data_IF_314232438913
#
_entry.id   IF_314232438913
#
_cell.length_a   1.000
_cell.length_b   1.000
_cell.length_c   1.000
_cell.angle_alpha   90.00
_cell.angle_beta   90.00
_cell.angle_gamma   90.00
#
_symmetry.space_group_name_H-M   'P 1'
#
loop_
_entity.id
_entity.type
_entity.pdbx_description
1 polymer ?
#
# COMPACT_ATOMS: atom_id res chain seq x y z
N UNK A 1 -20.29 -52.67 48.70
CA UNK A 1 -19.86 -52.61 47.94
C UNK A 1 -21.29 -50.99 47.34
N UNK A 2 -20.33 -50.11 47.46
CA UNK A 2 -20.51 -49.01 46.40
C UNK A 2 -19.46 -47.91 46.72
N UNK A 3 -18.45 -47.18 45.98
CA UNK A 3 -17.73 -46.45 45.81
C UNK A 3 -18.42 -44.94 46.13
N UNK A 4 -18.00 -44.25 46.36
CA UNK A 4 -18.25 -42.63 46.67
C UNK A 4 -16.91 -42.21 46.64
N UNK A 5 -16.69 -41.25 45.86
CA UNK A 5 -15.30 -40.31 44.90
C UNK A 5 -14.98 -39.44 45.65
N UNK A 6 -13.91 -39.08 46.16
CA UNK A 6 -13.70 -37.26 46.61
C UNK A 6 -13.89 -36.22 45.20
N UNK A 7 -14.32 -35.56 46.38
CA UNK A 7 -14.93 -33.81 45.27
C UNK A 7 -13.61 -33.15 45.50
N UNK A 8 -12.56 -32.90 44.49
CA UNK A 8 -11.96 -32.07 43.85
C UNK A 8 -12.29 -31.18 43.01
N UNK A 9 -12.60 -29.66 43.74
CA UNK A 9 -12.61 -28.43 43.00
C UNK A 9 -12.05 -27.92 41.82
N UNK A 10 -12.23 -27.86 40.48
CA UNK A 10 -11.73 -27.68 39.62
C UNK A 10 -12.41 -26.31 39.16
N UNK A 11 -12.06 -25.11 39.47
CA UNK A 11 -12.89 -24.04 39.02
C UNK A 11 -12.38 -23.63 37.35
N UNK A 12 -12.85 -23.96 36.45
CA UNK A 12 -13.05 -23.80 35.04
C UNK A 12 -12.85 -22.62 35.11
N UNK A 13 -12.38 -21.56 34.43
CA UNK A 13 -12.80 -20.32 33.70
C UNK A 13 -13.49 -20.85 32.74
N UNK A 14 -14.69 -19.70 32.50
CA UNK A 14 -15.69 -19.94 32.02
C UNK A 14 -15.23 -19.03 30.53
N UNK A 15 -14.74 -19.40 29.55
CA UNK A 15 -15.20 -18.43 28.54
C UNK A 15 -16.19 -18.38 27.80
N UNK A 16 -16.81 -17.02 27.55
CA UNK A 16 -18.00 -16.79 26.83
C UNK A 16 -18.73 -17.75 26.26
N UNK A 17 -19.74 -18.05 26.16
CA UNK A 17 -20.62 -18.61 25.11
C UNK A 17 -20.86 -17.52 23.61
N UNK A 18 -20.12 -18.37 22.84
CA UNK A 18 -21.09 -17.75 21.65
C UNK A 18 -22.64 -18.44 21.37
N UNK A 19 -23.43 -18.20 21.11
CA UNK A 19 -24.46 -18.79 21.26
C UNK A 19 -25.41 -18.76 19.54
N UNK A 20 -24.34 -19.74 18.94
CA UNK A 20 -24.91 -20.07 17.44
C UNK A 20 -25.68 -20.67 17.90
N UNK A 21 -27.33 -19.88 17.24
CA UNK A 21 -28.47 -20.65 16.22
C UNK A 21 -27.88 -19.96 14.73
N UNK A 22 -27.09 -21.31 14.25
CA UNK A 22 -27.51 -21.06 12.13
C UNK A 22 -27.56 -19.83 11.72
N UNK A 23 -26.18 -19.86 11.36
CA UNK A 23 -26.09 -19.69 10.04
C UNK A 23 -23.99 -19.28 9.67
N UNK A 24 -23.72 -19.64 8.95
CA UNK A 24 -22.16 -19.10 8.49
C UNK A 24 -21.80 -18.14 8.75
N UNK A 25 -20.47 -18.00 9.51
CA UNK A 25 -20.22 -16.49 9.85
C UNK A 25 -18.85 -16.69 8.83
N UNK A 26 -19.30 -15.95 7.85
CA UNK A 26 -18.06 -15.25 6.64
C UNK A 26 -17.28 -14.15 7.10
N UNK A 27 -17.69 -13.82 8.24
CA UNK A 27 -16.85 -12.88 9.03
C UNK A 27 -17.02 -12.68 10.32
N UNK A 28 -16.30 -13.65 11.36
CA UNK A 28 -16.05 -13.45 12.51
C UNK A 28 -15.32 -12.06 12.85
N UNK A 29 -15.76 -11.75 14.02
CA UNK A 29 -14.62 -11.03 14.75
C UNK A 29 -13.21 -11.66 14.73
N UNK A 30 -12.52 -10.92 14.73
CA UNK A 30 -10.80 -11.53 15.57
C UNK A 30 -10.00 -9.96 16.29
N UNK A 31 -11.03 -9.17 16.22
CA UNK A 31 -10.08 -8.09 16.92
C UNK A 31 -11.26 -7.57 18.09
N UNK A 32 -10.46 -7.98 19.22
CA UNK A 32 -11.18 -7.21 20.55
C UNK A 32 -10.58 -6.47 21.65
N UNK A 33 -11.41 -5.60 21.76
CA UNK A 33 -10.94 -4.48 22.40
C UNK A 33 -10.28 -4.72 24.13
N UNK A 34 -8.72 -4.57 23.86
CA UNK A 34 -7.95 -5.42 24.37
C UNK A 34 -8.09 -4.52 25.77
N UNK A 35 -8.28 -4.91 27.64
CA UNK A 35 -8.19 -3.70 28.77
C UNK A 35 -7.40 -2.80 28.55
N UNK A 36 -6.09 -2.87 27.78
CA UNK A 36 -5.40 -1.93 28.18
C UNK A 36 -5.61 -1.17 27.23
N UNK A 37 -6.30 -1.16 26.21
CA UNK A 37 -6.74 -0.12 24.94
C UNK A 37 -8.31 0.41 25.53
N UNK A 38 -9.02 -0.50 26.39
CA UNK A 38 -10.04 0.26 27.09
C UNK A 38 -9.49 1.25 27.91
N UNK A 39 -8.43 0.97 29.07
CA UNK A 39 -7.66 2.08 29.80
C UNK A 39 -7.19 3.10 29.30
N UNK A 40 -6.93 3.18 27.83
CA UNK A 40 -6.69 4.63 27.10
C UNK A 40 -7.32 5.03 26.59
N UNK A 41 -8.84 4.55 26.00
CA UNK A 41 -9.78 5.28 25.83
C UNK A 41 -10.26 5.79 27.39
N UNK A 42 -10.40 5.48 28.58
CA UNK A 42 -11.19 5.75 29.36
C UNK A 42 -9.56 7.11 30.14
N UNK A 43 -8.60 6.59 29.86
CA UNK A 43 -7.70 7.90 29.95
C UNK A 43 -8.35 9.24 28.93
N UNK A 44 -8.07 8.97 27.89
CA UNK A 44 -8.71 9.67 26.88
C UNK A 44 -9.92 10.73 27.12
N UNK A 45 -10.91 10.02 27.64
CA UNK A 45 -12.43 10.56 27.90
C UNK A 45 -11.61 11.67 28.92
N UNK A 46 -10.80 11.01 30.04
CA UNK A 46 -11.30 11.95 30.95
C UNK A 46 -9.86 13.10 31.10
N UNK A 47 -9.00 13.56 30.38
CA UNK A 47 -8.78 14.11 29.75
C UNK A 47 -8.76 15.44 28.63
N UNK A 48 -10.31 14.48 27.90
CA UNK A 48 -10.63 15.09 27.01
C UNK A 48 -10.14 15.16 25.45
N UNK A 49 -9.06 14.23 25.52
CA UNK A 49 -8.58 13.99 23.95
C UNK A 49 -9.54 13.18 23.10
N UNK A 50 -9.89 12.10 23.71
CA UNK A 50 -10.95 11.52 22.90
C UNK A 50 -11.68 12.44 22.41
N UNK A 51 -12.45 13.27 23.12
CA UNK A 51 -13.43 14.09 21.87
C UNK A 51 -12.74 15.19 21.43
N UNK A 52 -11.90 15.61 21.40
CA UNK A 52 -11.01 16.37 20.41
C UNK A 52 -10.61 15.41 18.82
N UNK A 53 -10.15 13.93 18.97
CA UNK A 53 -10.34 13.38 18.35
C UNK A 53 -11.11 13.20 17.88
N UNK A 54 -12.45 12.91 18.10
CA UNK A 54 -13.87 12.47 17.55
C UNK A 54 -14.41 13.65 17.00
N UNK A 55 -14.07 14.79 17.43
CA UNK A 55 -14.55 15.94 17.04
C UNK A 55 -13.82 16.70 15.96
N UNK A 56 -12.98 16.21 15.24
CA UNK A 56 -11.87 17.03 14.95
C UNK A 56 -11.08 18.32 15.13
N UNK A 57 -10.84 18.72 16.49
CA UNK A 57 -10.74 19.71 17.30
C UNK A 57 -9.46 19.50 17.54
N UNK A 58 -8.81 18.52 17.30
CA UNK A 58 -6.78 18.58 17.55
C UNK A 58 -6.10 18.87 16.60
N UNK A 59 -4.85 19.50 17.19
CA UNK A 59 -4.14 20.29 16.13
C UNK A 59 -3.55 18.61 15.01
N UNK A 60 -4.15 19.00 14.06
CA UNK A 60 -3.22 18.38 12.97
C UNK A 60 -1.74 18.75 12.47
N UNK A 61 -1.27 17.79 12.29
CA UNK A 61 0.43 18.28 12.00
C UNK A 61 0.42 18.89 10.36
N UNK A 62 1.36 19.06 10.08
CA UNK A 62 1.57 19.79 8.69
C UNK A 62 0.83 19.29 7.59
N UNK A 63 -0.08 19.28 6.81
CA UNK A 63 -0.67 19.14 5.26
C UNK A 63 -1.01 17.36 5.38
N UNK A 64 -1.03 16.77 4.18
CA UNK A 64 -0.94 15.60 4.39
C UNK A 64 -0.23 14.39 4.64
N UNK A 65 0.16 13.87 5.08
CA UNK A 65 0.99 12.82 5.93
C UNK A 65 0.59 11.49 4.91
N UNK A 66 1.67 10.43 4.86
CA UNK A 66 1.55 9.28 4.26
C UNK A 66 1.94 8.40 5.12
N UNK A 67 1.64 6.90 5.58
CA UNK A 67 1.49 5.40 6.02
C UNK A 67 2.51 4.97 4.25
N UNK A 68 3.30 4.56 4.85
CA UNK A 68 4.26 3.27 3.99
C UNK A 68 3.73 2.47 4.56
N UNK A 69 3.02 1.36 3.76
CA UNK A 69 2.86 -0.23 3.95
C UNK A 69 3.74 -0.91 3.25
N UNK A 70 3.87 -2.24 4.54
CA UNK A 70 4.87 -3.50 3.79
C UNK A 70 4.01 -4.62 3.84
N UNK A 71 3.56 -5.15 2.38
CA UNK A 71 3.11 -6.48 2.76
C UNK A 71 3.72 -7.27 2.75
N UNK A 72 2.97 -8.67 3.43
CA UNK A 72 4.21 -9.71 4.21
C UNK A 72 3.19 -11.03 3.60
N UNK A 73 3.22 -11.46 1.96
CA UNK A 73 3.07 -12.58 1.44
C UNK A 73 3.77 -13.49 2.06
N UNK A 74 2.71 -14.70 2.82
CA UNK A 74 3.26 -15.69 3.42
C UNK A 74 2.47 -16.87 1.79
N UNK A 75 3.61 -17.63 1.26
CA UNK A 75 2.86 -18.84 0.27
C UNK A 75 3.46 -20.02 0.30
N UNK A 76 3.41 -20.67 -0.24
CA UNK A 76 3.98 -22.30 -0.61
C UNK A 76 5.53 -21.95 -0.90
N UNK A 77 6.33 -23.04 -0.39
CA UNK A 77 7.99 -23.03 -0.97
C UNK A 77 8.18 -23.17 -2.83
N UNK A 78 6.80 -23.55 -3.29
CA UNK A 78 6.96 -23.35 -4.70
C UNK A 78 6.31 -21.69 -5.20
N UNK A 79 6.43 -21.23 -4.45
CA UNK A 79 5.73 -19.58 -4.64
C UNK A 79 4.19 -19.44 -4.73
N UNK A 80 3.47 -20.88 -4.73
CA UNK A 80 1.86 -20.97 -4.87
C UNK A 80 0.89 -20.63 -3.91
N UNK A 81 0.16 -20.20 -3.82
CA UNK A 81 -0.94 -19.75 -2.56
C UNK A 81 -0.65 -18.54 -2.32
N UNK A 82 0.04 -17.84 -2.71
CA UNK A 82 0.02 -16.21 -2.16
C UNK A 82 -0.72 -15.22 -3.02
N UNK A 83 -0.84 -14.10 -1.72
CA UNK A 83 -1.93 -13.17 -2.53
C UNK A 83 -0.79 -12.17 -3.38
N UNK A 84 -2.10 -12.12 -5.02
CA UNK A 84 -1.34 -11.32 -5.77
C UNK A 84 -1.19 -9.50 -5.11
N UNK A 85 0.12 -9.04 -6.04
CA UNK A 85 0.51 -8.19 -5.57
C UNK A 85 -1.01 -6.97 -5.86
N UNK A 86 -1.08 -7.48 -7.25
CA UNK A 86 -2.32 -6.16 -7.30
C UNK A 86 -3.51 -5.96 -6.64
N UNK A 87 -3.77 -7.31 -5.85
CA UNK A 87 -4.60 -6.98 -4.42
C UNK A 87 -4.44 -6.53 -3.29
N UNK A 88 -2.92 -6.74 -3.24
CA UNK A 88 -2.23 -5.58 -2.27
C UNK A 88 -3.20 -3.44 -2.63
N UNK A 89 -2.83 -3.51 -3.98
CA UNK A 89 -2.99 -2.75 -4.29
C UNK A 89 -4.31 -1.73 -4.19
N UNK A 90 -5.04 -2.67 -4.65
CA UNK A 90 -6.64 -2.76 -4.52
C UNK A 90 -7.16 -2.39 -3.06
N UNK A 91 -6.61 -3.01 -2.45
CA UNK A 91 -6.60 -2.65 -0.77
C UNK A 91 -6.52 -0.91 0.03
N UNK A 92 -5.07 -1.19 -0.73
CA UNK A 92 -4.61 0.47 -0.52
C UNK A 92 -5.57 1.70 -1.04
N UNK A 93 -6.13 1.37 -2.24
CA UNK A 93 -7.27 1.93 -3.07
C UNK A 93 -7.67 2.09 -2.21
N UNK A 94 -8.93 1.09 -1.57
CA UNK A 94 -10.06 1.17 -1.12
C UNK A 94 -9.92 1.98 0.52
N UNK A 95 -8.96 1.42 1.20
CA UNK A 95 -8.65 2.62 2.32
C UNK A 95 -8.54 4.13 2.10
N UNK A 96 -7.44 4.44 0.94
CA UNK A 96 -7.60 5.75 1.10
C UNK A 96 -9.00 6.31 0.05
N UNK A 97 -9.61 5.20 -0.55
CA UNK A 97 -10.93 5.98 -0.88
C UNK A 97 -12.01 6.13 0.16
N UNK A 98 -12.19 5.18 1.09
CA UNK A 98 -12.38 5.61 2.52
C UNK A 98 -12.43 6.60 3.55
N UNK A 99 -10.92 7.19 3.24
CA UNK A 99 -10.78 8.12 4.14
C UNK A 99 -10.35 9.64 3.19
N UNK A 100 -10.81 8.98 1.66
CA UNK A 100 -10.81 10.89 1.07
C UNK A 100 -11.89 12.17 1.63
N UNK A 101 -10.58 12.76 1.61
CA UNK A 101 -10.93 14.31 2.33
C UNK A 101 -9.85 13.94 3.28
N UNK A 102 -9.53 13.17 4.18
CA UNK A 102 -8.59 13.10 5.05
C UNK A 102 -7.25 13.51 4.77
N UNK A 103 -6.70 13.96 5.77
CA UNK A 103 -4.97 14.40 6.05
C UNK A 103 -3.90 12.87 5.87
N UNK A 104 -4.62 12.00 5.42
CA UNK A 104 -3.79 10.76 5.29
C UNK A 104 -3.58 10.12 4.18
N UNK A 105 -2.71 9.48 4.03
CA UNK A 105 -2.73 8.62 2.33
C UNK A 105 -1.96 7.55 2.72
N UNK A 106 -2.77 6.60 2.24
CA UNK A 106 -1.82 5.28 2.47
C UNK A 106 -0.90 4.87 1.17
N UNK A 107 0.67 4.06 1.12
CA UNK A 107 1.31 3.70 0.04
C UNK A 107 1.61 1.93 0.24
N UNK A 108 2.01 1.56 -0.66
CA UNK A 108 2.81 0.70 -0.60
C UNK A 108 4.12 0.88 -0.23
N UNK A 109 5.33 0.45 -0.03
CA UNK A 109 6.82 0.75 0.35
C UNK A 109 6.95 -0.71 -0.14
N UNK A 110 6.74 -1.67 0.49
CA UNK A 110 7.43 -2.94 -0.12
C UNK A 110 6.54 -4.01 0.23
N UNK A 111 7.01 -5.14 -0.83
CA UNK A 111 6.30 -6.32 -0.45
C UNK A 111 7.21 -7.21 -0.76
N UNK A 112 7.44 -7.98 0.57
CA UNK A 112 8.02 -9.37 1.33
C UNK A 112 7.27 -10.39 0.71
N UNK A 113 7.92 -11.33 0.27
CA UNK A 113 7.29 -13.18 -0.03
C UNK A 113 8.02 -14.09 1.16
N UNK A 114 7.07 -14.79 1.48
CA UNK A 114 7.70 -15.56 2.64
C UNK A 114 7.17 -17.21 2.28
N UNK A 115 7.95 -17.85 1.55
CA UNK A 115 8.19 -19.34 1.16
C UNK A 115 8.07 -19.94 2.27
N UNK A 116 7.47 -20.78 2.54
CA UNK A 116 6.98 -21.65 3.71
C UNK A 116 6.26 -22.81 3.71
N UNK A 117 6.97 -23.81 4.14
CA UNK A 117 6.67 -25.11 4.23
C UNK A 117 4.99 -25.36 4.29
N UNK A 118 4.48 -24.12 5.72
CA UNK A 118 2.69 -24.36 6.20
C UNK A 118 3.11 -22.47 6.03
N UNK A 119 2.41 -21.95 4.88
CA UNK A 119 1.78 -20.94 5.08
C UNK A 119 0.34 -20.51 5.58
N UNK A 120 0.57 -20.90 7.06
CA UNK A 120 -0.65 -20.43 8.35
C UNK A 120 -0.24 -19.88 9.18
N UNK A 121 -1.63 -18.72 9.52
CA UNK A 121 -0.95 -18.00 10.44
C UNK A 121 -2.28 -18.60 11.92
N UNK A 122 -1.53 -18.81 13.13
CA UNK A 122 -2.32 -19.82 14.22
C UNK A 122 -2.84 -17.96 14.87
N UNK A 123 -4.07 -18.10 14.75
CA UNK A 123 -4.95 -17.17 15.66
C UNK A 123 -5.02 -17.05 17.27
N UNK A 124 -4.63 -15.94 18.13
CA UNK A 124 -4.06 -14.68 18.32
C UNK A 124 -2.61 -14.26 18.00
N UNK A 125 -1.80 -15.19 17.00
CA UNK A 125 -0.93 -14.47 16.97
C UNK A 125 -0.23 -13.40 16.43
N UNK A 126 0.87 -12.95 16.72
CA UNK A 126 1.79 -11.61 15.94
C UNK A 126 2.37 -12.00 15.26
N UNK A 127 2.67 -11.98 14.01
CA UNK A 127 3.36 -12.69 13.35
C UNK A 127 4.42 -11.03 13.19
N UNK A 128 5.59 -11.59 13.17
CA UNK A 128 6.59 -10.52 13.17
C UNK A 128 8.05 -11.06 11.84
N UNK A 129 7.60 -11.90 11.24
CA UNK A 129 8.68 -12.33 10.25
C UNK A 129 9.31 -11.31 9.27
N UNK A 130 10.17 -10.81 8.93
CA UNK A 130 10.44 -9.56 7.84
C UNK A 130 10.36 -8.35 8.02
N UNK A 131 9.84 -7.98 9.81
CA UNK A 131 9.18 -7.02 10.36
C UNK A 131 10.14 -5.65 9.78
N UNK A 132 9.46 -4.50 8.98
CA UNK A 132 9.98 -3.88 8.39
C UNK A 132 9.70 -2.28 9.25
N UNK A 133 10.96 -1.94 10.17
CA UNK A 133 10.20 -0.92 11.19
C UNK A 133 10.12 0.58 10.55
N UNK A 134 9.58 1.70 10.82
CA UNK A 134 8.34 2.67 9.87
C UNK A 134 7.52 2.48 9.05
N UNK A 135 7.32 1.07 8.82
CA UNK A 135 6.21 0.75 7.93
C UNK A 135 4.71 0.30 8.62
N UNK A 136 3.54 0.53 7.95
CA UNK A 136 2.35 -0.45 8.77
C UNK A 136 2.76 -2.06 7.86
N UNK A 137 2.75 -2.68 8.85
CA UNK A 137 3.13 -4.18 8.40
C UNK A 137 2.11 -5.42 8.37
N UNK A 138 1.64 -5.61 7.30
CA UNK A 138 0.19 -6.27 7.09
C UNK A 138 0.96 -7.45 6.92
N UNK A 139 0.43 -8.76 7.17
CA UNK A 139 0.45 -9.74 7.23
C UNK A 139 -0.22 -10.86 6.22
N UNK A 140 -0.43 -11.08 4.85
CA UNK A 140 -1.23 -11.79 4.44
C UNK A 140 -0.81 -13.58 4.20
N UNK A 141 -1.98 -14.01 4.29
CA UNK A 141 -2.07 -15.71 4.69
C UNK A 141 -3.35 -16.13 4.12
N UNK A 142 -2.79 -17.36 3.05
CA UNK A 142 -3.77 -18.66 2.78
C UNK A 142 -5.07 -18.92 3.73
N UNK A 143 -4.85 -18.94 5.24
CA UNK A 143 -5.58 -19.33 6.02
C UNK A 143 -5.24 -19.25 7.56
N UNK A 144 -6.03 -18.49 8.38
CA UNK A 144 -6.10 -18.61 9.88
C UNK A 144 -6.59 -19.53 10.21
N UNK A 145 -5.49 -20.50 10.62
CA UNK A 145 -6.06 -21.32 12.13
C UNK A 145 -6.18 -20.78 13.49
N UNK A 146 -7.27 -22.45 13.78
CA UNK A 146 -7.82 -21.74 15.09
C UNK A 146 -9.22 -21.42 15.00
N UNK A 147 -10.00 -20.56 13.81
CA UNK A 147 -10.78 -20.02 13.56
C UNK A 147 -12.25 -20.13 12.81
N UNK A 148 -13.45 -20.07 13.11
CA UNK A 148 -14.16 -20.43 12.34
C UNK A 148 -14.87 -18.96 11.11
N UNK A 149 -14.01 -19.58 10.24
CA UNK A 149 -13.72 -18.44 8.95
C UNK A 149 -13.51 -16.92 9.50
N UNK A 150 -12.33 -16.70 10.25
CA UNK A 150 -12.13 -15.28 10.33
C UNK A 150 -11.18 -14.66 9.16
N UNK A 151 -11.69 -13.47 8.53
CA UNK A 151 -11.41 -12.89 7.48
C UNK A 151 -9.89 -12.44 7.54
N UNK A 152 -9.46 -11.42 9.12
CA UNK A 152 -8.70 -10.91 9.82
C UNK A 152 -8.54 -10.14 10.89
N UNK A 153 -7.61 -9.88 11.55
CA UNK A 153 -6.98 -9.54 12.67
C UNK A 153 -6.66 -8.66 12.96
N UNK A 154 -6.34 -7.74 13.46
CA UNK A 154 -5.38 -6.15 13.87
C UNK A 154 -5.47 -6.12 15.67
N UNK A 155 -4.70 -5.24 15.58
CA UNK A 155 -4.68 -5.18 17.53
C UNK A 155 -4.14 -3.83 17.44
N UNK A 156 -5.13 -2.81 18.29
CA UNK A 156 -4.83 -1.41 19.03
C UNK A 156 -3.72 -1.19 19.66
N UNK A 157 -3.36 0.30 18.96
CA UNK A 157 -2.18 0.69 19.74
C UNK A 157 -1.89 -0.02 21.43
N UNK A 158 -1.07 -0.04 21.55
CA UNK A 158 0.18 0.25 20.96
C UNK A 158 0.82 -0.88 20.17
N UNK A 159 0.13 -1.89 20.23
CA UNK A 159 0.62 -3.46 19.46
C UNK A 159 0.31 -3.13 17.72
N UNK A 160 1.00 -4.05 17.07
CA UNK A 160 1.26 -3.39 15.81
C UNK A 160 0.56 -5.00 14.90
N UNK A 161 0.08 -5.97 15.34
CA UNK A 161 -0.54 -6.78 14.69
C UNK A 161 -1.48 -6.39 13.69
N UNK A 162 -1.57 -6.88 12.28
CA UNK A 162 -1.96 -6.54 10.96
C UNK A 162 -2.05 -7.91 10.68
N UNK A 163 -3.26 -8.89 10.69
CA UNK A 163 -3.35 -10.04 9.40
C UNK A 163 -4.31 -9.89 8.84
N UNK A 164 -4.56 -10.46 7.57
CA UNK A 164 -5.63 -10.68 6.68
C UNK A 164 -5.36 -11.90 5.89
N UNK A 165 -6.36 -12.96 5.65
CA UNK A 165 -6.85 -13.83 4.79
C UNK A 165 -6.46 -13.31 3.67
N UNK A 166 -5.61 -14.33 2.96
CA UNK A 166 -6.15 -13.69 1.26
C UNK A 166 -7.21 -13.63 0.71
N UNK A 167 -8.02 -15.00 0.61
CA UNK A 167 -9.56 -14.78 0.07
C UNK A 167 -10.35 -13.75 0.59
N UNK A 168 -10.23 -13.00 1.69
CA UNK A 168 -10.78 -11.36 1.78
C UNK A 168 -10.43 -10.64 1.72
N UNK A 169 -9.50 -10.22 0.61
CA UNK A 169 -8.84 -8.96 0.03
C UNK A 169 -9.17 -9.19 -2.04
N UNK A 170 -10.47 -9.58 -2.04
CA UNK A 170 -11.05 -9.90 -3.45
C UNK A 170 -11.61 -8.57 -3.32
N UNK A 171 -11.92 -8.20 -4.83
CA UNK A 171 -12.60 -6.90 -5.20
C UNK A 171 -14.28 -7.00 -4.80
N UNK A 172 -14.11 -6.03 -4.12
CA UNK A 172 -15.70 -5.68 -2.97
C UNK A 172 -15.49 -6.47 -2.08
N UNK A 173 -14.34 -6.82 -1.23
CA UNK A 173 -14.36 -7.13 0.03
C UNK A 173 -13.67 -5.86 0.84
N UNK A 174 -14.29 -5.72 1.86
CA UNK A 174 -13.57 -4.44 2.66
C UNK A 174 -12.88 -4.89 4.11
N UNK A 175 -12.95 -6.05 4.41
CA UNK A 175 -12.37 -6.62 5.40
C UNK A 175 -10.20 -5.92 5.94
N UNK A 176 -9.49 -5.52 5.00
CA UNK A 176 -8.82 -4.69 5.33
C UNK A 176 -8.67 -3.74 5.50
N UNK A 177 -9.51 -2.62 5.04
CA UNK A 177 -10.19 -1.49 5.81
C UNK A 177 -10.66 -1.23 7.10
N UNK A 178 -11.52 -2.42 7.12
CA UNK A 178 -12.18 -2.78 8.88
C UNK A 178 -11.07 -2.71 9.68
N UNK A 179 -9.89 -3.69 9.00
CA UNK A 179 -8.79 -4.29 10.01
C UNK A 179 -7.75 -3.00 10.40
N UNK A 180 -7.84 -2.35 9.42
CA UNK A 180 -7.55 -0.59 9.22
C UNK A 180 -7.92 0.39 10.20
N UNK A 181 -8.78 0.25 10.41
CA UNK A 181 -10.16 0.95 11.21
C UNK A 181 -9.90 0.75 13.14
N UNK A 182 -9.50 -0.63 13.08
CA UNK A 182 -8.53 -1.20 14.42
C UNK A 182 -7.51 -1.23 14.78
N UNK A 183 -6.69 -1.15 13.82
CA UNK A 183 -5.19 -0.84 13.71
C UNK A 183 -4.92 0.41 14.37
N UNK A 184 -5.86 1.61 13.32
CA UNK A 184 -5.50 3.23 13.77
C UNK A 184 -6.77 3.91 15.20
N UNK A 185 -7.19 2.49 15.59
CA UNK A 185 -7.90 2.87 17.15
C UNK A 185 -9.39 2.83 17.04
N UNK A 186 -10.47 2.45 15.82
CA UNK A 186 -11.62 2.39 15.91
C UNK A 186 -12.41 1.20 16.50
N UNK A 187 -13.15 1.62 17.22
CA UNK A 187 -14.17 0.20 17.92
C UNK A 187 -14.83 0.02 16.84
N UNK A 188 -15.43 -1.47 17.21
CA UNK A 188 -16.54 -1.95 16.50
C UNK A 188 -17.89 -0.80 16.59
N UNK A 189 -18.72 -0.30 15.47
CA UNK A 189 -19.76 0.48 15.84
C UNK A 189 -20.55 -0.13 17.05
N UNK A 190 -20.95 -1.28 17.35
CA UNK A 190 -21.86 -2.30 18.16
C UNK A 190 -20.68 -2.49 19.91
N UNK A 191 -19.78 -1.61 19.69
CA UNK A 191 -19.22 -2.29 21.02
C UNK A 191 -19.53 -2.34 22.40
N UNK A 192 -19.59 -2.47 23.28
CA UNK A 192 -20.45 -2.14 24.58
C UNK A 192 -22.26 -2.38 24.58
N UNK A 193 -22.74 -2.47 23.24
CA UNK A 193 -24.03 -2.38 22.86
C UNK A 193 -24.70 -3.73 22.97
N UNK A 194 -24.14 -4.78 21.91
CA UNK A 194 -24.50 -5.92 21.78
C UNK A 194 -24.52 -6.91 23.14
N UNK A 195 -23.40 -6.49 23.96
CA UNK A 195 -23.65 -7.62 25.50
C UNK A 195 -23.97 -6.47 26.12
N UNK A 196 -24.83 -5.79 26.20
CA UNK A 196 -25.27 -4.47 27.05
C UNK A 196 -24.56 -3.93 28.47
N UNK A 197 -22.80 -4.13 28.41
CA UNK A 197 -21.91 -4.12 29.14
C UNK A 197 -22.01 -2.35 29.63
N UNK A 198 -22.05 -1.27 28.28
CA UNK A 198 -22.47 -0.73 27.95
C UNK A 198 -23.26 0.15 26.80
N UNK A 199 -24.32 -0.04 26.99
CA UNK A 199 -25.31 0.14 25.70
C UNK A 199 -25.37 1.53 25.30
N UNK A 200 -25.58 1.87 23.94
CA UNK A 200 -26.29 3.19 23.90
C UNK A 200 -27.17 3.92 22.87
N UNK A 201 -27.55 4.53 23.51
CA UNK A 201 -29.60 5.03 23.30
C UNK A 201 -29.21 5.61 21.53
N UNK A 202 -30.45 5.07 21.24
CA UNK A 202 -30.60 5.56 19.65
C UNK A 202 -30.81 6.84 19.19
N UNK A 203 -31.46 7.89 20.22
CA UNK A 203 -31.52 9.16 20.45
C UNK A 203 -30.08 9.92 20.71
N UNK A 204 -29.12 9.11 21.11
CA UNK A 204 -27.50 9.82 21.05
C UNK A 204 -27.39 10.39 22.63
N UNK A 205 -28.05 10.28 23.47
CA UNK A 205 -28.03 11.09 24.60
C UNK A 205 -27.00 10.45 25.55
N UNK A 206 -26.26 9.31 24.90
CA UNK A 206 -24.96 9.09 26.17
C UNK A 206 -23.94 8.73 24.94
N UNK A 207 -23.95 8.77 23.48
CA UNK A 207 -22.95 8.34 22.68
C UNK A 207 -21.52 8.94 22.70
N UNK A 208 -21.06 9.30 23.50
CA UNK A 208 -19.76 10.72 24.13
C UNK A 208 -19.14 9.19 25.12
N UNK A 209 -19.99 8.25 25.73
CA UNK A 209 -19.42 7.31 26.85
C UNK A 209 -20.50 5.80 26.63
N UNK A 210 -21.17 5.87 25.77
CA UNK A 210 -21.75 4.82 25.61
C UNK A 210 -21.23 4.42 23.94
N UNK A 211 -21.75 2.63 24.13
CA UNK A 211 -21.32 2.12 22.60
C UNK A 211 -20.10 2.15 22.21
N UNK A 212 -19.69 2.61 21.23
CA UNK A 212 -18.21 2.93 20.36
C UNK A 212 -17.78 4.45 20.70
N UNK A 213 -18.33 5.09 21.19
CA UNK A 213 -18.17 6.26 21.91
C UNK A 213 -17.66 7.18 20.40
N UNK A 214 -18.82 7.38 19.35
CA UNK A 214 -18.77 8.12 18.22
C UNK A 214 -19.70 8.38 18.11
N UNK A 215 -20.17 9.56 18.53
CA UNK A 215 -21.76 10.19 18.38
C UNK A 215 -22.21 10.26 16.99
N UNK A 216 -21.68 9.83 15.60
CA UNK A 216 -22.15 10.22 14.33
C UNK A 216 -22.23 9.08 13.83
N UNK A 217 -21.61 7.64 14.60
CA UNK A 217 -22.34 6.36 14.38
C UNK A 217 -23.35 6.38 14.79
N UNK A 218 -24.68 5.87 14.45
CA UNK A 218 -25.92 5.59 14.89
C UNK A 218 -25.61 4.01 15.70
N UNK A 219 -26.18 4.07 16.74
CA UNK A 219 -26.55 3.20 18.21
C UNK A 219 -26.01 1.80 17.42
N UNK A 220 -25.63 0.56 17.52
CA UNK A 220 -25.62 -0.90 16.56
C UNK A 220 -25.90 -1.69 17.97
N UNK A 221 -26.34 -2.94 17.91
CA UNK A 221 -26.55 -3.97 18.21
C UNK A 221 -25.73 -5.51 18.09
N UNK A 222 -25.60 -5.14 16.67
CA UNK A 222 -24.99 -6.36 15.54
C UNK A 222 -26.54 -7.40 16.05
N UNK A 223 -27.48 -6.59 16.04
CA UNK A 223 -28.72 -7.68 15.70
C UNK A 223 -28.99 -8.35 14.45
N UNK A 224 -27.66 -8.07 13.54
CA UNK A 224 -27.70 -9.15 12.32
C UNK A 224 -28.96 -8.22 11.49
N UNK A 225 -27.66 -8.56 9.82
CA UNK A 225 -28.58 -8.24 8.42
C UNK A 225 -29.04 -9.23 7.35
N UNK A 226 -29.90 -8.66 6.49
CA UNK A 226 -29.89 -9.13 5.42
C UNK A 226 -28.49 -9.21 4.55
N UNK A 227 -28.05 -10.28 4.16
CA UNK A 227 -26.95 -10.34 2.87
C UNK A 227 -27.32 -10.31 1.46
N UNK A 228 -28.35 -9.53 0.90
CA UNK A 228 -28.90 -9.66 -0.47
C UNK A 228 -29.55 -7.97 -0.56
N UNK A 229 -29.84 -7.41 0.97
CA UNK A 229 -30.69 -6.30 0.52
C UNK A 229 -29.96 -4.86 1.61
N UNK A 230 -28.78 -4.67 1.82
CA UNK A 230 -28.17 -4.36 3.25
C UNK A 230 -29.23 -3.61 4.01
N UNK A 231 -29.99 -4.60 4.72
CA UNK A 231 -31.25 -4.58 5.64
C UNK A 231 -31.22 -5.01 6.91
N UNK A 232 -31.36 -3.60 7.96
CA UNK A 232 -30.74 -4.80 9.18
C UNK A 232 -32.17 -4.96 9.60
N UNK A 233 -32.15 -6.47 9.81
CA UNK A 233 -33.01 -7.29 10.12
C UNK A 233 -33.37 -7.80 12.28
N UNK A 234 -32.43 -7.37 12.62
CA UNK A 234 -32.38 -7.00 14.07
C UNK A 234 -33.61 -6.22 14.69
N UNK A 235 -34.12 -7.01 15.93
CA UNK A 235 -35.56 -6.35 16.37
C UNK A 235 -35.18 -5.82 17.76
N UNK A 236 -33.84 -5.50 18.37
CA UNK A 236 -33.63 -5.00 19.40
C UNK A 236 -33.77 -3.63 19.79
N UNK A 237 -34.32 -3.12 20.76
CA UNK A 237 -34.34 -1.79 21.08
C UNK A 237 -33.80 -0.93 22.34
N UNK A 238 -33.43 0.16 22.23
CA UNK A 238 -32.47 0.52 23.36
C UNK A 238 -33.16 0.76 24.77
N UNK A 239 -31.78 0.78 25.70
CA UNK A 239 -32.23 0.82 27.21
C UNK A 239 -32.85 1.73 27.41
N UNK A 240 -33.10 2.75 26.94
CA UNK A 240 -33.38 4.52 27.61
C UNK A 240 -34.34 4.54 26.95
N UNK A 241 -35.02 4.35 25.84
CA UNK A 241 -36.62 4.94 26.08
C UNK A 241 -37.32 3.61 24.87
N UNK A 242 -36.83 2.39 24.62
CA UNK A 242 -37.37 1.58 24.19
C UNK A 242 -37.35 1.39 21.97
N UNK A 243 -36.52 2.27 21.61
CA UNK A 243 -36.70 2.91 20.61
C UNK A 243 -35.58 1.85 19.59
N UNK A 244 -36.55 1.16 18.59
CA UNK A 244 -35.79 -0.04 17.90
C UNK A 244 -34.22 0.88 17.53
N UNK A 245 -33.62 -0.37 16.97
CA UNK A 245 -31.66 -0.12 16.97
C UNK A 245 -32.21 0.43 15.32
N UNK A 246 -31.68 1.24 14.50
CA UNK A 246 -31.15 1.27 13.32
C UNK A 246 -29.72 1.43 12.91
N UNK A 247 -28.86 0.58 12.89
CA UNK A 247 -27.46 0.67 12.64
C UNK A 247 -27.40 1.15 11.09
N UNK A 248 -26.01 1.42 11.04
CA UNK A 248 -25.85 2.28 9.43
C UNK A 248 -25.11 0.70 8.40
N UNK A 249 -25.56 0.39 7.75
CA UNK A 249 -24.93 0.05 6.72
C UNK A 249 -23.92 0.00 6.09
N UNK A 250 -23.40 1.10 5.96
CA UNK A 250 -22.72 2.27 5.21
C UNK A 250 -21.37 1.56 6.00
N UNK A 251 -21.08 1.54 7.36
CA UNK A 251 -20.17 1.86 8.35
C UNK A 251 -19.27 0.60 8.06
N UNK A 252 -18.03 0.94 7.89
CA UNK A 252 -16.82 -0.04 7.62
C UNK A 252 -16.42 -0.71 9.06
N UNK A 253 -17.00 -0.11 9.86
CA UNK A 253 -16.65 -1.14 11.46
C UNK A 253 -17.72 -1.29 11.81
N UNK A 254 -19.16 -1.83 11.00
CA UNK A 254 -20.14 -2.72 11.48
C UNK A 254 -19.91 -4.30 10.77
N UNK A 255 -20.56 -4.97 11.37
CA UNK A 255 -20.75 -6.78 10.48
C UNK A 255 -22.05 -6.29 9.55
N UNK A 256 -22.14 -4.92 9.30
CA UNK A 256 -23.07 -5.28 7.79
C UNK A 256 -22.44 -5.85 6.36
N UNK A 257 -22.89 -6.13 5.51
CA UNK A 257 -22.32 -7.31 4.50
C UNK A 257 -21.63 -6.31 3.33
N UNK A 258 -20.28 -6.95 3.05
CA UNK A 258 -19.62 -6.01 2.12
C UNK A 258 -19.81 -5.72 0.85
N UNK A 259 -20.43 -5.79 0.58
CA UNK A 259 -21.28 -5.30 -0.66
C UNK A 259 -21.91 -4.06 -0.42
N UNK A 260 -22.31 -3.49 1.28
CA UNK A 260 -23.06 -2.48 1.40
C UNK A 260 -22.25 -1.52 2.56
N UNK A 261 -20.95 -2.02 3.01
CA UNK A 261 -19.85 -0.78 3.60
C UNK A 261 -19.21 -0.41 2.69
N UNK A 262 -19.18 1.15 2.81
CA UNK A 262 -18.65 1.96 1.84
C UNK A 262 -17.85 3.54 2.44
N UNK A 263 -18.17 3.46 3.89
CA UNK A 263 -17.06 4.54 4.79
C UNK A 263 -17.32 4.48 6.15
N UNK A 264 -16.42 5.49 6.16
CA UNK A 264 -16.11 5.45 7.74
C UNK A 264 -16.65 6.40 8.06
N UNK A 265 -17.36 7.21 8.84
CA UNK A 265 -17.86 8.46 9.06
C UNK A 265 -17.07 9.35 9.57
N UNK A 266 -17.53 10.66 9.66
CA UNK A 266 -16.53 12.00 9.65
C UNK A 266 -15.55 12.07 11.03
N UNK A 267 -16.42 11.69 12.40
CA UNK A 267 -15.55 11.59 13.28
C UNK A 267 -14.72 10.00 13.80
N UNK A 268 -14.95 9.37 12.96
CA UNK A 268 -14.12 7.65 12.87
C UNK A 268 -13.03 7.77 12.02
N UNK A 269 -12.94 8.45 10.64
CA UNK A 269 -11.93 9.39 9.90
C UNK A 269 -11.07 10.53 11.30
N UNK A 270 -11.58 11.62 11.83
CA UNK A 270 -10.94 12.35 12.96
C UNK A 270 -9.76 11.16 14.04
N UNK A 271 -10.55 10.69 13.92
CA UNK A 271 -10.49 9.78 15.56
C UNK A 271 -9.27 8.74 15.01
N UNK A 272 -9.02 8.28 13.32
CA UNK A 272 -8.46 7.24 12.99
C UNK A 272 -6.79 8.40 12.72
N UNK A 273 -7.05 9.89 12.40
CA UNK A 273 -6.00 10.62 12.42
C UNK A 273 -5.49 10.58 13.27
N UNK A 274 -5.91 11.09 14.31
CA UNK A 274 -5.55 11.44 15.97
C UNK A 274 -4.43 10.04 16.14
N UNK A 275 -5.19 8.80 16.50
CA UNK A 275 -4.60 7.74 16.22
C UNK A 275 -3.34 7.76 15.90
N UNK A 276 -3.39 7.72 14.33
CA UNK A 276 -2.27 7.90 13.98
C UNK A 276 -1.11 8.64 14.21
N UNK A 277 -1.43 10.31 14.34
CA UNK A 277 -0.31 11.15 15.01
C UNK A 277 -0.30 11.04 15.79
N UNK A 278 -0.61 10.21 17.06
CA UNK A 278 -0.45 10.45 18.39
C UNK A 278 0.02 8.77 18.93
N UNK A 279 -0.78 7.93 18.46
CA UNK A 279 0.42 6.14 18.53
C UNK A 279 0.70 5.92 17.66
N UNK A 280 0.98 6.01 16.57
CA UNK A 280 0.88 5.81 15.54
C UNK A 280 2.75 6.64 14.56
N UNK A 281 3.49 7.66 15.04
CA UNK A 281 3.58 8.38 14.56
C UNK A 281 5.12 8.01 14.24
N UNK A 282 5.46 7.05 14.40
CA UNK A 282 6.70 6.03 13.88
C UNK A 282 6.65 5.39 12.88
N UNK A 283 4.85 5.57 12.14
CA UNK A 283 5.12 4.74 10.79
C UNK A 283 4.45 5.81 9.64
N UNK A 284 4.38 7.48 10.12
CA UNK A 284 3.96 8.25 9.53
C UNK A 284 5.41 9.40 9.09
N UNK A 285 4.97 9.32 7.38
CA UNK A 285 6.20 10.17 6.42
C UNK A 285 5.34 11.31 6.22
N UNK A 286 6.50 12.90 5.85
CA UNK A 286 6.19 13.61 5.24
C UNK A 286 6.30 13.62 4.09
N UNK A 287 7.22 12.58 3.45
CA UNK A 287 8.00 12.33 2.21
C UNK A 287 6.41 11.81 1.29
N UNK A 288 5.73 12.03 -0.13
CA UNK A 288 4.45 11.77 -1.00
C UNK A 288 5.72 10.05 -1.27
N UNK A 289 4.31 9.30 -0.91
CA UNK A 289 4.48 8.30 -1.12
C UNK A 289 5.17 8.14 -3.07
N UNK A 290 6.40 7.13 -3.20
CA UNK A 290 7.06 7.10 -4.37
C UNK A 290 5.55 6.68 -5.19
N UNK A 291 5.28 7.74 -6.36
CA UNK A 291 4.54 7.56 -7.21
C UNK A 291 4.44 6.14 -7.73
N UNK A 292 3.62 5.00 -7.36
CA UNK A 292 3.50 4.04 -8.33
C UNK A 292 2.68 4.35 -9.73
N UNK A 293 2.22 5.52 -9.57
CA UNK A 293 1.71 6.04 -11.31
C UNK A 293 2.83 5.87 -12.44
N UNK A 294 1.97 5.07 -13.15
CA UNK A 294 2.96 4.95 -14.43
C UNK A 294 1.83 5.36 -15.77
N UNK A 295 2.32 5.34 -17.29
CA UNK A 295 1.60 5.39 -18.39
C UNK A 295 1.03 3.80 -18.57
N UNK A 296 -0.64 4.40 -18.65
CA UNK A 296 -1.68 3.40 -18.98
C UNK A 296 -2.10 3.82 -20.63
N UNK A 297 -1.85 2.99 -21.19
CA UNK A 297 -2.52 2.91 -22.74
C UNK A 297 -3.30 2.19 -22.80
N UNK A 298 -4.70 2.85 -23.76
CA UNK A 298 -6.22 2.20 -23.69
C UNK A 298 -5.36 1.97 -25.60
N UNK A 299 -5.12 1.03 -25.94
CA UNK A 299 -4.92 0.76 -27.31
C UNK A 299 -6.47 0.99 -28.47
N UNK A 300 -7.20 0.71 -27.78
CA UNK A 300 -8.50 0.96 -28.62
C UNK A 300 -8.87 2.26 -29.02
N UNK A 301 -8.23 3.44 -28.24
CA UNK A 301 -8.64 4.58 -28.07
C UNK A 301 -6.66 5.78 -28.36
N UNK A 302 -6.04 5.01 -28.25
CA UNK A 302 -4.64 5.57 -28.11
C UNK A 302 -4.22 6.68 -27.53
N UNK A 303 -5.32 6.42 -25.93
CA UNK A 303 -4.85 7.65 -25.05
C UNK A 303 -4.46 6.67 -23.96
N UNK A 304 -3.36 7.95 -23.76
CA UNK A 304 -2.30 7.99 -22.33
C UNK A 304 -2.98 8.46 -21.15
N UNK A 305 -3.06 8.19 -19.62
CA UNK A 305 -2.84 8.40 -19.12
C UNK A 305 -2.03 7.93 -17.38
N UNK A 306 -2.17 8.69 -17.05
CA UNK A 306 -1.37 8.51 -15.57
C UNK A 306 -2.24 7.64 -14.50
N UNK A 307 -2.08 6.37 -14.14
CA UNK A 307 -2.91 5.72 -13.36
C UNK A 307 -2.27 4.85 -12.74
N UNK A 308 -2.61 4.01 -12.11
CA UNK A 308 -1.86 3.08 -11.33
C UNK A 308 -1.89 1.57 -11.84
N UNK A 309 -0.83 0.72 -11.67
CA UNK A 309 -0.86 -0.61 -12.76
C UNK A 309 -2.42 -1.51 -12.95
N UNK A 310 -2.92 -1.67 -11.30
CA UNK A 310 -4.13 -2.13 -11.66
C UNK A 310 -5.29 -1.42 -12.17
N UNK A 311 -5.21 -0.15 -11.84
CA UNK A 311 -6.65 0.51 -12.84
C UNK A 311 -6.67 0.75 -14.49
N UNK A 312 -4.81 0.41 -14.37
CA UNK A 312 -4.64 0.12 -16.23
C UNK A 312 -5.56 -0.99 -16.77
N UNK A 313 -4.91 -1.82 -15.79
CA UNK A 313 -4.78 -3.74 -16.53
C UNK A 313 -6.41 -4.04 -16.33
N UNK A 314 -6.89 -3.51 -15.30
CA UNK A 314 -8.39 -3.36 -15.63
C UNK A 314 -9.12 -2.68 -16.20
N UNK A 315 -9.26 -1.29 -16.50
CA UNK A 315 -9.41 -0.85 -17.45
C UNK A 315 -8.83 -1.03 -18.93
N UNK A 316 -8.22 -2.23 -19.16
CA UNK A 316 -7.93 -2.88 -20.46
C UNK A 316 -7.09 -2.23 -21.00
N UNK A 317 -6.32 -1.23 -20.53
CA UNK A 317 -5.33 -0.50 -20.79
C UNK A 317 -3.58 -1.78 -20.58
N UNK A 318 -2.70 -1.32 -21.72
CA UNK A 318 -1.76 -1.60 -21.03
C UNK A 318 -0.34 -0.75 -20.38
N UNK A 319 -0.20 -1.87 -19.35
CA UNK A 319 0.82 -0.75 -18.30
C UNK A 319 1.88 -0.83 -18.62
N UNK A 320 2.74 0.34 -18.88
CA UNK A 320 4.21 1.25 -19.16
C UNK A 320 5.10 1.07 -18.27
N UNK A 321 4.87 0.68 -16.93
CA UNK A 321 5.62 0.26 -15.90
C UNK A 321 5.78 2.11 -14.80
N UNK A 322 5.87 2.02 -13.62
CA UNK A 322 6.41 2.88 -12.32
C UNK A 322 6.98 4.04 -12.95
N UNK A 323 6.18 5.38 -12.62
CA UNK A 323 7.18 6.40 -12.70
C UNK A 323 7.31 6.91 -14.61
N UNK A 324 6.48 6.08 -15.54
CA UNK A 324 6.33 6.55 -16.82
C UNK A 324 5.10 7.32 -16.69
N UNK A 325 5.55 8.45 -17.96
CA UNK A 325 4.36 9.52 -18.04
C UNK A 325 3.90 10.00 -19.31
N UNK A 326 2.82 10.32 -18.94
CA UNK A 326 2.11 10.78 -20.79
C UNK A 326 2.43 11.74 -21.26
N UNK A 327 3.64 12.57 -21.60
CA UNK A 327 4.16 13.59 -22.34
C UNK A 327 3.80 13.16 -23.99
N UNK A 328 4.13 12.30 -24.46
CA UNK A 328 3.86 12.37 -26.19
C UNK A 328 2.92 11.47 -26.22
N UNK A 329 1.85 10.21 -25.35
CA UNK A 329 1.42 9.42 -25.38
C UNK A 329 2.23 8.31 -25.95
N UNK A 330 1.32 7.42 -25.89
CA UNK A 330 2.08 5.80 -25.72
C UNK A 330 2.90 4.96 -26.75
N UNK A 331 3.51 5.96 -27.25
CA UNK A 331 4.47 5.60 -28.33
C UNK A 331 5.99 5.75 -28.44
N UNK A 332 6.24 5.93 -26.78
CA UNK A 332 7.22 6.29 -26.21
C UNK A 332 8.19 5.45 -25.20
N UNK A 333 7.48 4.18 -25.14
CA UNK A 333 7.52 3.47 -23.60
C UNK A 333 7.83 2.17 -24.75
N UNK A 334 8.62 2.39 -25.76
CA UNK A 334 9.06 1.04 -26.79
C UNK A 334 10.47 1.12 -25.96
N UNK A 335 10.63 0.10 -25.52
CA UNK A 335 12.45 0.01 -25.16
C UNK A 335 13.59 0.05 -26.71
N UNK A 336 14.52 0.77 -26.25
CA UNK A 336 15.61 0.93 -27.05
C UNK A 336 17.32 0.50 -26.67
N UNK A 337 18.34 0.52 -27.41
CA UNK A 337 19.64 0.95 -26.72
C UNK A 337 20.10 1.97 -26.08
N UNK A 338 20.44 1.57 -25.03
CA UNK A 338 21.24 3.02 -24.08
C UNK A 338 22.83 1.88 -23.94
N UNK A 339 23.33 3.43 -24.58
CA UNK A 339 25.09 3.42 -24.24
C UNK A 339 25.51 3.84 -23.26
N UNK A 340 26.08 3.18 -22.10
CA UNK A 340 26.50 3.47 -21.12
C UNK A 340 28.48 3.44 -21.04
N UNK A 341 28.88 4.84 -21.12
CA UNK A 341 30.23 4.80 -21.61
C UNK A 341 31.24 4.47 -20.07
N UNK A 342 31.38 4.35 -19.56
CA UNK A 342 31.87 4.23 -18.39
C UNK A 342 32.30 2.71 -18.55
N UNK A 343 30.86 2.15 -18.41
CA UNK A 343 31.22 0.50 -18.72
C UNK A 343 31.39 0.11 -20.57
N UNK A 344 31.42 0.72 -21.13
CA UNK A 344 31.24 0.63 -22.84
C UNK A 344 30.13 -0.40 -22.58
N UNK A 345 28.94 -0.39 -22.21
CA UNK A 345 27.98 -1.48 -22.35
C UNK A 345 26.69 -0.67 -23.39
N UNK A 346 26.15 -1.87 -23.83
CA UNK A 346 25.02 -1.39 -24.26
C UNK A 346 23.38 -2.41 -23.68
N UNK A 347 22.74 -1.44 -23.07
CA UNK A 347 21.62 -2.39 -22.38
C UNK A 347 20.55 -1.65 -23.90
N UNK A 348 19.18 -2.69 -23.35
CA UNK A 348 18.09 -2.09 -23.94
C UNK A 348 17.43 -1.86 -22.49
N UNK A 349 16.33 -0.48 -22.65
CA UNK A 349 15.71 -0.11 -21.44
C UNK A 349 15.05 1.11 -22.07
N UNK A 350 14.03 1.65 -20.80
CA UNK A 350 13.48 2.98 -21.63
C UNK A 350 13.97 4.33 -21.46
N UNK A 351 14.37 5.18 -22.34
CA UNK A 351 15.14 6.20 -22.78
C UNK A 351 15.40 7.37 -20.98
N UNK A 352 13.81 7.27 -19.94
CA UNK A 352 14.54 7.83 -18.67
C UNK A 352 15.73 7.64 -17.95
N UNK A 353 15.11 6.13 -17.65
CA UNK A 353 16.75 5.13 -17.23
C UNK A 353 17.77 5.46 -17.76
N UNK A 354 17.75 5.24 -19.05
CA UNK A 354 19.03 5.41 -19.80
C UNK A 354 20.02 6.57 -19.36
N UNK A 355 19.23 7.60 -19.78
CA UNK A 355 19.28 9.36 -19.25
C UNK A 355 19.71 9.51 -18.03
N UNK A 356 18.59 9.29 -17.24
CA UNK A 356 19.27 9.16 -15.83
C UNK A 356 20.42 8.25 -15.08
N UNK A 357 21.18 6.80 -16.00
CA UNK A 357 22.00 6.18 -15.45
C UNK A 357 23.36 6.80 -16.42
N UNK A 358 23.00 8.30 -16.93
CA UNK A 358 24.12 8.91 -17.94
C UNK A 358 24.45 8.42 -19.16
N UNK A 359 23.91 7.56 -19.55
CA UNK A 359 24.13 7.05 -20.88
C UNK A 359 23.30 7.91 -21.98
N UNK A 360 24.07 7.36 -23.49
CA UNK A 360 23.38 8.07 -24.83
C UNK A 360 22.36 6.73 -25.21
N UNK A 361 21.29 7.34 -25.57
CA UNK A 361 19.71 7.29 -25.77
C UNK A 361 19.85 7.20 -27.47
N UNK A 362 19.84 5.61 -28.19
CA UNK A 362 20.25 5.88 -29.54
C UNK A 362 18.43 5.65 -30.29
N UNK A 363 17.03 5.43 -29.94
CA UNK A 363 16.31 5.54 -30.41
C UNK A 363 15.11 4.36 -29.65
N UNK A 364 14.07 4.73 -29.88
CA UNK A 364 13.26 3.80 -29.84
C UNK A 364 13.26 2.07 -30.77
N UNK A 365 12.71 0.87 -30.11
CA UNK A 365 13.32 -0.14 -30.90
C UNK A 365 14.44 -0.34 -31.66
N UNK A 366 15.30 0.26 -31.39
CA UNK A 366 16.93 0.13 -31.79
C UNK A 366 17.41 -0.76 -30.77
N UNK A 367 18.36 -2.17 -31.21
CA UNK A 367 18.86 -2.88 -30.68
C UNK A 367 20.09 -3.03 -30.16
N UNK A 368 20.72 -3.64 -29.20
CA UNK A 368 22.43 -3.52 -29.06
C UNK A 368 23.05 -4.48 -30.12
N UNK A 369 22.13 -4.78 -30.92
CA UNK A 369 23.00 -5.70 -31.88
C UNK A 369 23.03 -4.90 -33.70
N UNK A 370 22.23 -3.66 -33.58
CA UNK A 370 22.83 -2.89 -34.21
C UNK A 370 23.72 -2.00 -34.65
N UNK A 371 23.96 -1.48 -33.66
CA UNK A 371 25.00 -0.52 -34.01
C UNK A 371 26.43 -0.40 -32.29
N UNK A 372 27.57 -0.50 -32.58
CA UNK A 372 28.52 -0.19 -31.64
C UNK A 372 27.93 1.15 -31.58
N UNK A 373 28.28 0.96 -29.76
CA UNK A 373 28.03 1.85 -29.22
C UNK A 373 29.26 2.97 -29.21
N UNK A 374 29.22 3.79 -30.15
CA UNK A 374 30.60 4.83 -30.36
C UNK A 374 30.51 6.05 -28.87
N UNK A 375 31.27 6.13 -28.30
CA UNK A 375 31.35 6.63 -27.10
C UNK A 375 33.04 7.63 -28.02
N UNK A 376 32.75 9.10 -27.64
CA UNK A 376 33.29 10.15 -28.70
C UNK A 376 32.69 9.98 -30.64
N UNK A 377 32.56 11.22 -30.69
CA UNK A 377 32.70 11.21 -32.30
C UNK A 377 34.60 11.38 -32.38
N UNK A 378 34.50 10.58 -33.87
CA UNK A 378 36.02 10.57 -33.58
C UNK A 378 36.64 11.52 -33.90
N UNK A 379 36.70 13.04 -34.03
CA UNK A 379 36.92 14.43 -34.53
C UNK A 379 37.56 14.61 -33.41
N UNK A 380 36.98 14.35 -31.87
CA UNK A 380 37.05 15.09 -30.63
C UNK A 380 38.33 14.46 -29.84
N UNK A 381 39.59 14.98 -30.37
CA UNK A 381 40.84 14.49 -29.83
C UNK A 381 41.09 14.76 -28.36
N UNK A 382 40.52 16.02 -27.80
CA UNK A 382 40.87 16.44 -26.68
C UNK A 382 40.10 15.90 -25.96
N UNK A 383 38.55 15.34 -25.75
CA UNK A 383 37.53 14.97 -24.81
C UNK A 383 36.84 15.72 -24.22
N UNK A 384 36.41 17.27 -24.96
CA UNK A 384 35.90 18.48 -24.38
C UNK A 384 34.03 17.99 -25.19
N UNK A 385 33.74 17.17 -26.03
CA UNK A 385 32.33 16.74 -26.53
C UNK A 385 32.11 17.89 -27.69
N UNK A 386 33.10 18.60 -27.95
CA UNK A 386 32.72 19.24 -29.56
C UNK A 386 34.29 19.34 -30.11
N UNK A 387 33.72 18.69 -31.39
CA UNK A 387 34.68 18.86 -32.36
C UNK A 387 34.86 20.26 -33.32
N UNK A 388 35.91 20.70 -32.57
CA UNK A 388 36.33 22.11 -33.35
C UNK A 388 37.63 22.59 -33.64
N UNK A 389 38.50 23.86 -33.69
CA UNK A 389 39.52 24.39 -33.78
C UNK A 389 40.59 23.70 -33.34
N UNK A 390 40.23 23.25 -31.49
CA UNK A 390 41.16 22.57 -30.84
C UNK A 390 41.60 21.00 -31.08
N UNK A 391 40.25 20.61 -31.58
CA UNK A 391 41.37 19.16 -32.18
C UNK A 391 42.03 19.33 -33.53
N UNK A 392 41.70 20.26 -34.09
CA UNK A 392 42.32 20.25 -35.52
C UNK A 392 43.80 20.46 -35.40
N UNK A 393 43.97 21.64 -34.20
CA UNK A 393 45.51 22.05 -33.49
C UNK A 393 45.99 20.70 -32.81
N UNK A 394 45.02 19.74 -31.76
CA UNK A 394 46.04 19.24 -31.81
C UNK A 394 46.66 17.99 -32.47
N UNK A 395 45.62 17.75 -33.61
CA UNK A 395 46.36 16.51 -34.79
C UNK A 395 47.21 17.19 -35.39
N UNK A 396 47.21 18.69 -35.43
CA UNK A 396 48.35 18.99 -35.90
C UNK A 396 49.95 19.36 -35.37
N UNK A 397 49.44 19.52 -33.59
CA UNK A 397 50.52 19.51 -32.93
C UNK A 397 51.29 18.32 -32.89
N UNK A 398 50.44 16.82 -33.11
CA UNK A 398 50.84 15.67 -32.85
C UNK A 398 51.53 14.90 -34.02
N UNK A 399 51.65 15.96 -35.82
CA UNK A 399 51.98 15.41 -36.78
C UNK A 399 53.23 15.01 -37.40
N UNK A 400 52.81 13.47 -37.37
CA UNK A 400 53.89 12.51 -38.02
C UNK A 400 54.29 11.81 -36.70
N UNK A 401 53.55 11.86 -35.28
CA UNK A 401 53.49 10.91 -34.43
C UNK A 401 53.17 9.73 -34.39
N UNK A 402 53.35 8.37 -34.31
CA UNK A 402 53.02 6.60 -34.50
C UNK A 402 51.86 6.61 -33.38
N UNK A 403 51.57 7.35 -32.33
CA UNK A 403 50.63 7.29 -31.28
C UNK A 403 49.86 8.62 -30.51
N UNK A 404 49.01 8.35 -30.40
CA UNK A 404 48.63 9.91 -29.73
C UNK A 404 47.32 9.82 -29.85
N UNK A 405 46.48 10.95 -29.41
CA UNK A 405 44.60 11.06 -29.55
C UNK A 405 44.83 12.07 -31.32
N UNK A 406 45.87 11.99 -31.76
CA UNK A 406 45.83 12.97 -33.00
C UNK A 406 45.46 11.57 -34.37
N UNK A 407 46.13 10.48 -33.87
CA UNK A 407 45.63 9.42 -34.87
C UNK A 407 43.90 8.87 -34.86
N UNK A 408 43.43 9.97 -35.66
CA UNK A 408 42.10 10.03 -35.23
C UNK A 408 41.57 8.55 -35.92
N UNK A 409 42.10 8.40 -37.36
CA UNK A 409 41.50 6.99 -37.93
C UNK A 409 42.56 5.84 -37.95
N UNK A 410 43.32 6.03 -36.99
CA UNK A 410 43.95 4.70 -36.29
C UNK A 410 44.47 3.73 -37.31
N UNK A 411 44.93 4.54 -38.53
CA UNK A 411 46.01 4.26 -39.40
C UNK A 411 47.17 4.16 -38.69
N UNK A 412 48.17 4.08 -37.74
CA UNK A 412 49.07 4.62 -36.69
C UNK A 412 49.86 5.29 -37.28
N UNK A 413 49.62 6.43 -37.89
CA UNK A 413 50.58 7.62 -38.47
C UNK A 413 49.53 9.20 -38.00
N UNK A 414 49.46 10.03 -37.77
CA UNK A 414 49.13 11.59 -37.47
C UNK A 414 49.31 12.00 -39.09
N UNK A 415 48.21 11.79 -39.31
CA UNK A 415 49.19 12.73 -41.20
C UNK A 415 47.43 13.22 -41.74
N UNK A 416 47.41 13.60 -43.46
CA UNK A 416 46.46 14.03 -43.53
C UNK A 416 45.26 13.57 -43.64
N UNK A 417 45.04 12.21 -43.40
CA UNK A 417 43.71 11.34 -43.05
C UNK A 417 43.25 11.84 -41.64
N UNK A 418 43.78 11.95 -40.66
CA UNK A 418 43.22 12.46 -39.24
C UNK A 418 42.79 14.14 -39.53
N UNK A 419 43.72 14.47 -40.15
CA UNK A 419 42.99 16.41 -39.92
C UNK A 419 41.42 16.45 -41.20
N UNK A 420 41.24 15.02 -42.30
CA UNK A 420 40.17 15.07 -42.78
C UNK A 420 39.30 14.84 -42.20
N UNK A 421 39.56 13.40 -41.17
CA UNK A 421 38.31 13.09 -40.14
C UNK A 421 37.85 13.74 -39.08
N UNK A 422 39.39 14.80 -38.42
CA UNK A 422 38.07 15.96 -37.79
C UNK A 422 37.24 16.90 -38.35
N UNK A 423 37.92 17.07 -40.31
CA UNK A 423 37.31 18.12 -40.37
C UNK A 423 35.80 17.60 -40.92
N UNK A 424 36.11 16.26 -41.39
CA UNK A 424 34.57 15.53 -41.64
C UNK A 424 33.17 15.55 -40.26
N UNK A 425 33.65 15.74 -39.34
CA UNK A 425 33.30 15.16 -38.02
C UNK A 425 33.02 16.46 -37.26
N UNK A 426 33.28 17.94 -38.12
CA UNK A 426 33.16 18.78 -37.29
C UNK A 426 31.83 18.91 -36.80
N UNK A 427 31.46 20.18 -35.25
CA UNK A 427 30.66 20.16 -34.89
C UNK A 427 30.44 19.65 -33.44
N UNK A 428 29.15 19.70 -32.50
CA UNK A 428 28.83 19.04 -31.34
C UNK A 428 29.02 17.45 -31.14
N UNK A 429 29.40 16.42 -30.44
CA UNK A 429 29.69 15.68 -30.20
C UNK A 429 28.20 14.96 -29.87
N UNK A 430 27.25 14.87 -30.04
CA UNK A 430 25.98 13.79 -30.18
C UNK A 430 25.66 13.26 -28.51
#
# INVERSE_FOLDING_TARGET
>A
MKNIIIAGTIALFLGVHCVAEKHECKECCGTELSQEYINQIERMLQDGSWEDATSNNFPKARGIQYVKTTFHIMRNEDGSGGLETSRCQLQIDYLNDHLEGGDLVFCISNIVFHDLTNPVVTYPSSPSVGYVPGTMNVYCTPHIEHTFGLCGYASYPPYTTFVVQNDCMDYGEYTFSHEAGHYFGLPHTFDGTEDGSNPECVDGSNCSTAGDRICDTPADDNGGWSWSSCVYTGGGVDVCNGTPYAPSAENIMSYAPDACTTEFSLNQQSLFLYMAQTYRSDILSDEMCPSTLGACCIEQSGACIEIEEYQCLNGGGGWQGVGTYCEDGCLQNEIGACCIEVSKACIEIHEPYCLAGGGVWLGPLTVCADEECVFGCEGDTNGDGEVNVSDLLDVVDQWGSTSGSGDVNNDGIVNVGDLLAVVDAWGTCP
#
